data_IF_518041251105
#
_entry.id   IF_518041251105
#
_cell.length_a   1.000
_cell.length_b   1.000
_cell.length_c   1.000
_cell.angle_alpha   90.00
_cell.angle_beta   90.00
_cell.angle_gamma   90.00
#
_symmetry.space_group_name_H-M   'P 1'
#
loop_
_entity.id
_entity.type
_entity.pdbx_description
1 polymer ?
#
# COMPACT_ATOMS: atom_id res chain seq x y z
N UNK A 1 -9.32 21.79 -19.02
CA UNK A 1 -8.78 20.52 -20.01
C UNK A 1 -9.45 19.20 -19.47
N UNK A 2 -10.68 18.93 -19.80
CA UNK A 2 -11.48 18.03 -19.05
C UNK A 2 -10.90 16.79 -19.55
N UNK A 3 -10.41 15.77 -18.91
CA UNK A 3 -9.33 14.52 -18.66
C UNK A 3 -10.74 13.32 -19.64
N UNK A 4 -10.43 13.25 -20.85
CA UNK A 4 -11.52 11.92 -21.06
C UNK A 4 -12.00 10.80 -20.13
N UNK A 5 -13.30 10.48 -20.04
CA UNK A 5 -13.43 9.37 -18.87
C UNK A 5 -13.50 8.00 -19.02
N UNK A 6 -12.86 7.76 -20.65
CA UNK A 6 -12.87 6.56 -20.66
C UNK A 6 -10.91 6.44 -20.65
N UNK A 7 -10.51 6.89 -20.51
CA UNK A 7 -8.66 6.67 -19.86
C UNK A 7 -8.94 6.64 -18.58
N UNK A 8 -9.89 6.78 -18.09
CA UNK A 8 -9.75 6.98 -16.42
C UNK A 8 -9.72 5.62 -15.80
N UNK A 9 -10.49 5.14 -17.04
CA UNK A 9 -10.76 3.09 -16.31
C UNK A 9 -9.81 2.18 -16.65
N UNK A 10 -8.71 2.27 -17.25
CA UNK A 10 -7.37 1.35 -17.77
C UNK A 10 -6.13 1.86 -17.30
N UNK A 11 -5.55 2.29 -16.14
CA UNK A 11 -4.55 2.69 -16.02
C UNK A 11 -4.16 1.15 -14.96
N UNK A 12 -2.77 0.41 -15.75
CA UNK A 12 -2.08 -0.70 -15.10
C UNK A 12 -1.37 0.13 -13.75
N UNK A 13 -0.29 -0.07 -12.89
CA UNK A 13 -0.28 -0.04 -11.91
C UNK A 13 1.25 -0.18 -12.51
N UNK A 14 2.11 1.08 -12.25
CA UNK A 14 3.35 1.26 -12.91
C UNK A 14 4.20 0.98 -11.84
N UNK A 15 5.35 0.56 -11.95
CA UNK A 15 6.45 0.45 -11.37
C UNK A 15 7.07 1.95 -10.77
N UNK A 16 7.16 2.75 -11.77
CA UNK A 16 8.11 3.56 -11.91
C UNK A 16 7.12 5.06 -11.48
N UNK A 17 6.23 5.44 -11.64
CA UNK A 17 4.91 5.82 -11.10
C UNK A 17 4.25 5.75 -9.63
N UNK A 18 4.84 4.55 -9.15
CA UNK A 18 4.47 3.96 -7.82
C UNK A 18 5.01 4.54 -6.70
N UNK A 19 4.36 4.33 -5.76
CA UNK A 19 5.14 4.53 -4.16
C UNK A 19 4.13 3.08 -2.89
N UNK A 20 4.88 2.03 -2.84
CA UNK A 20 4.17 1.29 -1.97
C UNK A 20 3.94 2.21 0.00
N UNK A 21 2.70 1.94 0.14
CA UNK A 21 2.37 2.47 1.48
C UNK A 21 2.03 1.67 2.17
N UNK A 22 2.79 1.52 3.40
CA UNK A 22 2.22 0.25 4.45
C UNK A 22 1.65 1.08 5.66
N UNK A 23 0.42 0.84 6.08
CA UNK A 23 -0.55 1.58 6.76
C UNK A 23 -0.34 1.09 8.69
N UNK A 24 0.11 0.94 9.55
CA UNK A 24 0.10 0.85 10.49
C UNK A 24 -0.10 -0.71 11.34
N UNK A 25 0.90 -1.35 10.32
CA UNK A 25 1.05 -2.90 10.58
C UNK A 25 1.84 -3.32 11.99
N UNK A 26 1.39 -2.79 12.75
CA UNK A 26 1.72 -2.46 14.32
C UNK A 26 1.96 -4.23 14.90
N UNK A 27 2.53 -4.06 15.93
CA UNK A 27 2.67 -5.56 17.12
C UNK A 27 1.58 -5.09 18.08
N UNK A 28 1.23 -4.59 18.45
CA UNK A 28 -0.19 -4.49 19.40
C UNK A 28 -1.67 -4.66 18.17
N UNK A 29 -1.52 -3.91 17.35
CA UNK A 29 -2.93 -4.07 16.34
C UNK A 29 -3.03 -5.64 15.40
N UNK A 30 -1.95 -5.74 14.69
CA UNK A 30 -1.87 -6.94 13.95
C UNK A 30 -2.46 -8.37 14.77
N UNK A 31 -1.89 -8.92 15.65
CA UNK A 31 -2.54 -10.03 16.54
C UNK A 31 -4.28 -9.78 16.56
N UNK A 32 -5.18 -8.81 16.27
CA UNK A 32 -6.07 -8.63 16.53
C UNK A 32 -6.77 -8.68 15.34
N UNK A 33 -6.28 -8.82 13.92
CA UNK A 33 -7.13 -8.76 12.50
C UNK A 33 -7.41 -10.49 12.02
N UNK A 34 -8.47 -10.14 11.36
CA UNK A 34 -8.58 -11.33 10.49
C UNK A 34 -7.46 -11.28 9.70
N UNK A 35 -7.06 -12.89 9.87
CA UNK A 35 -5.60 -13.46 9.06
C UNK A 35 -4.21 -12.47 8.73
N UNK A 36 -3.63 -12.29 9.91
CA UNK A 36 -2.74 -11.38 10.00
C UNK A 36 -1.55 -12.15 9.33
N UNK A 37 -1.47 -13.21 9.32
CA UNK A 37 -0.30 -14.10 8.58
C UNK A 37 0.07 -13.66 6.83
N UNK A 38 -1.86 -13.96 6.59
CA UNK A 38 -1.82 -13.40 5.23
C UNK A 38 -1.13 -12.00 4.77
N UNK A 39 -1.97 -11.12 5.76
CA UNK A 39 -1.64 -9.83 5.49
C UNK A 39 0.29 -9.33 5.54
N UNK A 40 0.65 -9.99 6.38
CA UNK A 40 2.05 -10.38 6.68
C UNK A 40 3.02 -10.61 5.07
N UNK A 41 2.58 -11.80 4.90
CA UNK A 41 3.07 -12.30 3.47
C UNK A 41 2.87 -11.26 2.55
N UNK A 42 1.48 -10.59 2.24
CA UNK A 42 1.47 -10.32 1.05
C UNK A 42 2.32 -8.99 1.33
N UNK A 43 2.14 -8.17 2.17
CA UNK A 43 3.58 -6.99 2.66
C UNK A 43 4.28 -7.33 2.08
N UNK A 44 5.16 -8.60 2.23
CA UNK A 44 6.62 -8.85 2.40
C UNK A 44 7.11 -9.23 0.68
N UNK A 45 6.12 -9.88 0.04
CA UNK A 45 6.22 -9.89 -1.14
C UNK A 45 6.25 -8.09 -2.15
N UNK A 46 5.48 -7.94 -1.77
CA UNK A 46 5.44 -6.22 -1.87
C UNK A 46 6.61 -5.87 -1.43
N UNK A 47 7.16 -5.55 -0.29
CA UNK A 47 8.54 -5.33 0.23
C UNK A 47 9.35 -5.34 -1.29
N UNK A 48 9.76 -6.69 -1.22
CA UNK A 48 10.52 -7.53 -2.03
C UNK A 48 10.33 -6.89 -3.56
N UNK A 49 9.36 -6.79 -4.01
CA UNK A 49 8.80 -6.24 -5.31
C UNK A 49 9.21 -4.99 -5.15
N UNK A 50 8.84 -4.27 -4.34
CA UNK A 50 9.61 -2.33 -4.62
C UNK A 50 11.13 -2.57 -4.37
N UNK A 51 11.59 -3.07 -3.46
CA UNK A 51 13.18 -3.22 -3.62
C UNK A 51 13.85 -3.51 -4.70
N UNK A 52 13.38 -5.23 -5.08
CA UNK A 52 13.65 -5.36 -7.10
C UNK A 52 13.36 -3.97 -7.95
N UNK A 53 12.36 -3.37 -8.16
CA UNK A 53 12.07 -2.35 -8.55
C UNK A 53 12.60 -1.07 -8.48
N UNK A 54 12.97 -0.81 -7.79
CA UNK A 54 13.44 0.75 -6.97
C UNK A 54 11.97 1.46 -6.80
N UNK A 55 10.87 1.15 -6.04
CA UNK A 55 9.35 1.38 -5.96
C UNK A 55 9.48 1.92 -4.73
N UNK A 56 9.51 3.18 -4.25
CA UNK A 56 9.57 3.87 -2.90
C UNK A 56 9.09 3.65 -1.56
N UNK A 57 9.61 2.94 -0.77
CA UNK A 57 8.18 2.75 0.05
C UNK A 57 8.27 3.68 1.25
N UNK A 58 7.18 4.01 2.15
CA UNK A 58 6.45 4.48 3.16
C UNK A 58 6.04 3.66 3.72
N UNK A 59 6.16 3.80 5.15
CA UNK A 59 5.36 3.13 5.89
C UNK A 59 4.57 3.64 7.17
N UNK A 60 3.83 3.64 7.75
CA UNK A 60 3.12 4.68 8.78
C UNK A 60 3.22 3.34 10.28
N UNK A 61 3.48 4.05 11.15
CA UNK A 61 2.97 4.21 12.58
C UNK A 61 2.15 4.97 13.36
N UNK A 62 1.14 4.28 13.70
CA UNK A 62 0.13 4.80 14.87
C UNK A 62 0.50 5.11 15.91
N UNK A 63 0.61 6.22 16.85
CA UNK A 63 1.04 6.36 17.92
C UNK A 63 2.00 5.47 18.85
N UNK A 64 2.93 5.16 17.91
CA UNK A 64 3.76 3.90 18.10
C UNK A 64 4.27 3.28 20.04
N UNK A 65 4.27 4.70 20.46
CA UNK A 65 4.71 4.53 21.91
C UNK A 65 3.31 3.67 22.73
N UNK A 66 2.35 3.56 22.04
CA UNK A 66 0.79 2.96 22.66
C UNK A 66 1.19 1.85 22.19
N UNK A 67 0.75 1.83 20.86
CA UNK A 67 0.57 0.76 19.91
C UNK A 67 2.01 0.02 19.67
N UNK A 68 3.16 -0.07 19.64
CA UNK A 68 4.09 -0.32 19.53
C UNK A 68 4.87 0.15 17.51
N UNK A 69 6.08 -0.59 17.55
CA UNK A 69 6.44 -0.75 16.23
C UNK A 69 5.78 -1.68 15.20
N UNK A 70 6.38 -1.33 13.91
CA UNK A 70 5.80 -2.43 12.67
C UNK A 70 6.27 -3.28 13.07
N UNK A 71 5.72 -4.66 12.87
CA UNK A 71 5.99 -5.96 13.01
C UNK A 71 7.78 -6.66 12.91
N UNK A 72 7.90 -7.23 13.41
CA UNK A 72 9.62 -7.78 13.02
C UNK A 72 9.54 -7.97 11.73
N UNK A 73 9.05 -8.98 11.17
CA UNK A 73 9.07 -9.81 9.76
C UNK A 73 9.12 -8.63 8.58
N UNK A 74 8.16 -7.75 8.87
CA UNK A 74 8.04 -6.75 8.23
C UNK A 74 9.22 -5.38 8.21
N UNK A 75 9.85 -5.09 9.69
CA UNK A 75 10.93 -4.35 9.66
C UNK A 75 12.09 -4.52 9.13
N UNK A 76 12.05 -6.14 8.97
CA UNK A 76 13.51 -6.65 8.21
C UNK A 76 14.12 -6.75 6.76
N UNK A 77 12.56 -6.77 6.58
CA UNK A 77 11.88 -6.47 4.91
C UNK A 77 12.47 -5.05 4.31
N UNK A 78 12.15 -4.28 5.11
CA UNK A 78 12.25 -2.83 4.22
C UNK A 78 13.56 -2.52 3.59
N UNK A 79 13.28 -1.84 2.53
CA UNK A 79 14.34 -1.39 1.94
C UNK A 79 15.07 -0.45 2.60
N UNK A 80 16.25 -0.20 2.81
CA UNK A 80 17.45 1.03 3.39
C UNK A 80 17.17 1.91 3.29
N UNK A 81 16.33 2.68 2.24
CA UNK A 81 15.60 3.42 2.30
C UNK A 81 14.18 4.12 2.11
N UNK A 82 13.33 3.36 3.01
CA UNK A 82 12.28 3.37 3.39
C UNK A 82 12.00 4.62 4.48
N UNK A 83 10.96 4.71 4.30
CA UNK A 83 10.26 6.01 5.19
C UNK A 83 9.36 5.43 6.31
N UNK A 84 9.81 5.26 7.77
CA UNK A 84 8.96 5.15 9.08
C UNK A 84 8.87 6.28 9.41
N UNK A 85 7.38 6.67 9.21
CA UNK A 85 6.54 7.62 9.33
C UNK A 85 5.60 7.88 10.26
N UNK A 86 5.66 8.12 11.96
CA UNK A 86 4.50 8.74 12.86
C UNK A 86 3.45 9.48 12.65
N UNK A 87 2.28 8.90 13.01
CA UNK A 87 0.99 9.89 12.84
C UNK A 87 0.54 9.39 14.34
N UNK A 88 -0.63 10.52 13.94
CA UNK A 88 -1.42 10.92 15.38
C UNK A 88 -2.87 10.69 14.69
N UNK A 89 -3.21 11.38 13.59
CA UNK A 89 -4.49 11.21 13.11
C UNK A 89 -4.78 9.64 12.19
N UNK A 90 -5.67 9.18 11.88
CA UNK A 90 -6.18 8.06 11.49
C UNK A 90 -5.56 8.28 9.79
N UNK A 91 -5.91 9.54 9.07
CA UNK A 91 -5.53 9.84 7.90
C UNK A 91 -4.26 9.94 8.06
N UNK A 92 -3.29 9.42 6.96
CA UNK A 92 -1.67 9.39 6.96
C UNK A 92 -1.90 10.46 6.15
N UNK A 93 -2.40 10.85 4.81
CA UNK A 93 -2.81 11.86 4.40
C UNK A 93 -2.74 13.69 5.08
N UNK A 94 -3.12 13.53 6.31
CA UNK A 94 -3.62 14.44 7.49
C UNK A 94 -2.68 14.71 8.40
N UNK A 95 -1.46 14.13 7.72
CA UNK A 95 0.16 14.30 8.57
C UNK A 95 0.62 14.90 7.39
N UNK A 96 1.29 16.35 8.05
CA UNK A 96 2.12 16.96 7.64
C UNK A 96 3.38 16.38 6.83
N UNK A 97 3.52 15.39 7.89
CA UNK A 97 5.34 14.77 7.59
C UNK A 97 5.50 13.64 6.44
N UNK A 98 3.70 12.49 6.43
CA UNK A 98 3.65 12.09 5.82
C UNK A 98 3.30 12.37 4.17
N UNK A 99 2.36 13.37 4.28
CA UNK A 99 1.76 14.47 2.87
C UNK A 99 2.90 15.10 2.46
N UNK A 100 3.93 15.58 2.89
CA UNK A 100 5.16 16.25 2.22
C UNK A 100 5.96 14.95 1.61
N UNK A 101 5.93 14.02 2.15
CA UNK A 101 6.53 12.88 1.76
C UNK A 101 6.36 12.46 0.23
N UNK A 102 4.82 11.85 0.43
CA UNK A 102 3.97 11.56 -0.45
C UNK A 102 4.41 12.72 -1.94
N UNK A 103 4.14 13.96 -1.53
CA UNK A 103 4.19 15.57 -2.52
C UNK A 103 5.61 15.50 -3.48
N UNK A 104 6.75 15.08 -1.90
CA UNK A 104 7.88 15.33 -3.07
C UNK A 104 7.91 14.02 -4.47
N UNK A 105 7.72 12.60 -3.86
CA UNK A 105 7.47 11.91 -4.77
C UNK A 105 6.38 11.83 -5.74
N UNK A 106 5.57 12.41 -5.56
CA UNK A 106 4.61 12.64 -7.10
C UNK A 106 5.05 14.05 -7.72
N UNK A 107 6.29 14.78 -7.28
CA UNK A 107 6.78 16.13 -8.01
C UNK A 107 7.84 15.48 -9.28
N UNK A 108 8.40 14.19 -8.45
CA UNK A 108 9.36 13.25 -9.37
C UNK A 108 8.72 12.55 -10.03
N UNK A 109 7.13 12.33 -10.24
CA UNK A 109 6.25 11.63 -11.21
C UNK A 109 5.56 10.52 -10.78
N UNK A 110 6.16 10.38 -9.03
CA UNK A 110 5.23 8.97 -8.57
C UNK A 110 4.01 9.33 -7.89
N UNK A 111 2.85 9.58 -8.82
CA UNK A 111 1.32 9.58 -8.56
C UNK A 111 0.58 8.59 -8.26
N UNK A 112 0.94 7.35 -8.83
CA UNK A 112 0.29 6.09 -7.85
C UNK A 112 0.89 5.54 -6.51
N UNK A 113 -0.01 5.49 -5.76
CA UNK A 113 -0.27 4.56 -3.89
C UNK A 113 -0.69 3.55 -4.43
N UNK A 114 0.09 2.49 -4.16
CA UNK A 114 0.06 1.20 -3.24
C UNK A 114 -0.38 0.90 -2.25
N UNK A 115 -1.48 0.53 -1.73
CA UNK A 115 -1.94 0.70 -0.43
C UNK A 115 -2.31 -0.52 -0.13
N UNK A 116 -1.47 -0.86 1.56
CA UNK A 116 -1.59 -2.26 1.81
C UNK A 116 -1.60 -2.09 3.82
N UNK A 117 -2.21 -2.53 4.73
CA UNK A 117 -2.26 -2.20 6.02
C UNK A 117 -3.23 -2.75 6.78
N UNK A 118 -3.71 -1.42 7.85
CA UNK A 118 -4.40 -2.18 8.81
C UNK A 118 -4.94 -0.43 9.47
N UNK A 119 -6.16 -0.76 9.32
CA UNK A 119 -6.88 -1.61 9.80
C UNK A 119 -7.98 -0.71 8.45
N UNK A 120 -8.68 -1.93 7.65
CA UNK A 120 -8.91 -1.68 6.25
C UNK A 120 -10.54 -0.50 5.60
N UNK A 121 -10.82 -0.03 6.62
CA UNK A 121 -12.00 0.77 7.45
C UNK A 121 -11.83 1.95 8.18
N UNK A 122 -10.23 1.98 8.76
CA UNK A 122 -10.30 3.47 9.90
C UNK A 122 -9.04 3.86 8.98
N UNK A 123 -7.46 3.19 9.16
CA UNK A 123 -6.18 3.99 8.74
C UNK A 123 -6.17 4.04 7.16
N UNK A 124 -6.38 2.73 6.48
CA UNK A 124 -6.08 2.32 5.34
C UNK A 124 -7.44 3.05 4.40
N UNK A 125 -8.87 2.98 4.65
CA UNK A 125 -9.62 4.08 3.87
C UNK A 125 -9.63 5.50 3.81
N UNK A 126 -9.02 6.03 5.37
CA UNK A 126 -9.04 7.30 5.42
C UNK A 126 -7.90 8.20 4.28
N UNK A 127 -6.64 7.02 4.76
CA UNK A 127 -5.49 7.49 4.22
C UNK A 127 -5.62 7.44 2.46
N UNK A 128 -5.77 6.61 2.25
CA UNK A 128 -6.45 6.17 0.75
C UNK A 128 -7.85 7.32 -0.04
N UNK A 129 -8.60 7.96 0.72
CA UNK A 129 -9.45 8.51 0.44
C UNK A 129 -9.06 10.04 0.19
N UNK A 130 -7.89 10.48 1.61
CA UNK A 130 -7.47 11.65 1.45
C UNK A 130 -6.31 11.41 0.63
N UNK A 131 -5.55 10.48 0.03
CA UNK A 131 -5.00 10.87 -0.79
C UNK A 131 -5.15 11.00 -2.43
N UNK A 132 -6.54 10.19 -2.61
CA UNK A 132 -7.14 10.63 -3.53
C UNK A 132 -7.68 11.94 -4.03
N UNK A 133 -8.23 12.45 -3.05
CA UNK A 133 -8.50 13.69 -3.18
C UNK A 133 -7.77 14.87 -3.19
N UNK A 134 -6.59 14.41 -2.88
CA UNK A 134 -5.09 14.83 -3.37
C UNK A 134 -4.79 14.93 -4.70
N UNK A 135 -5.28 14.19 -5.73
CA UNK A 135 -5.26 13.53 -6.99
C UNK A 135 -3.87 12.37 -7.34
N UNK A 136 -3.47 11.57 -6.01
CA UNK A 136 -3.09 10.26 -6.09
C UNK A 136 -4.05 9.64 -7.01
N UNK A 137 -4.04 8.34 -7.80
CA UNK A 137 -4.20 7.36 -8.25
C UNK A 137 -4.43 5.92 -6.87
N UNK A 138 -5.05 5.76 -6.45
CA UNK A 138 -5.12 4.51 -5.10
C UNK A 138 -5.19 3.28 -5.99
N UNK A 139 -4.50 2.25 -5.59
CA UNK A 139 -4.97 1.13 -5.62
C UNK A 139 -4.46 0.17 -4.53
N UNK A 140 -5.91 -0.61 -3.79
CA UNK A 140 -5.75 -0.88 -2.31
C UNK A 140 -5.54 -2.31 -2.81
N UNK A 141 -4.75 -3.21 -2.10
CA UNK A 141 -4.00 -4.30 -1.84
C UNK A 141 -5.12 -5.32 -1.33
N UNK A 142 -6.06 -5.78 -1.80
CA UNK A 142 -6.98 -6.77 -0.81
C UNK A 142 -6.56 -7.76 0.09
N UNK A 143 -5.47 -8.35 -0.52
CA UNK A 143 -5.10 -9.55 0.40
C UNK A 143 -3.95 -8.79 1.30
N UNK A 144 -3.33 -7.58 1.21
CA UNK A 144 -2.60 -6.71 1.85
C UNK A 144 -2.94 -6.12 3.00
N UNK A 145 -4.70 -6.29 3.29
CA UNK A 145 -5.26 -5.51 4.16
C UNK A 145 -6.17 -6.10 4.67
N UNK A 146 -6.66 -6.23 6.22
CA UNK A 146 -6.95 -6.34 6.73
C UNK A 146 -7.78 -5.71 8.01
N UNK A 147 -8.88 -6.08 8.70
CA UNK A 147 -9.54 -5.09 9.69
C UNK A 147 -9.95 -6.44 10.76
N UNK A 148 -10.75 -5.98 12.29
CA UNK A 148 -10.70 -7.07 13.52
C UNK A 148 -12.32 -7.99 12.81
N UNK A 149 -12.68 -7.13 12.17
CA UNK A 149 -14.31 -7.90 11.35
C UNK A 149 -14.13 -8.21 9.58
N UNK A 150 -14.78 -9.02 9.14
CA UNK A 150 -15.08 -8.86 7.66
C UNK A 150 -15.70 -8.28 7.20
N UNK A 151 -16.87 -7.89 7.93
CA UNK A 151 -18.17 -7.00 7.34
C UNK A 151 -17.32 -5.23 7.43
N UNK A 152 -16.12 -5.31 8.00
CA UNK A 152 -15.71 -3.68 7.71
C UNK A 152 -15.17 -4.08 6.45
N UNK A 153 -14.08 -4.84 6.23
CA UNK A 153 -13.59 -5.08 5.43
C UNK A 153 -14.20 -4.76 4.07
N UNK A 154 -15.43 -5.63 4.10
CA UNK A 154 -16.49 -5.29 2.59
C UNK A 154 -17.14 -3.91 2.96
N UNK A 155 -17.25 -3.25 4.02
CA UNK A 155 -17.67 -1.70 4.08
C UNK A 155 -16.54 -0.76 3.00
N UNK A 156 -15.02 -0.65 3.81
CA UNK A 156 -13.94 -0.23 2.71
C UNK A 156 -14.04 -0.24 1.50
N UNK A 157 -14.51 -1.78 1.09
CA UNK A 157 -13.79 -2.05 -0.28
C UNK A 157 -15.16 -1.73 -0.87
N UNK A 158 -16.20 -1.22 -0.54
CA UNK A 158 -17.54 -0.59 -1.54
C UNK A 158 -17.23 0.88 -1.52
N UNK A 159 -16.94 1.60 -0.47
CA UNK A 159 -16.73 2.91 -0.19
C UNK A 159 -15.08 3.28 -1.21
N UNK A 160 -14.43 2.43 -0.80
CA UNK A 160 -12.91 2.45 -2.11
C UNK A 160 -13.45 2.81 -3.42
N UNK A 161 -14.18 1.60 -4.09
CA UNK A 161 -14.19 1.65 -5.44
C UNK A 161 -15.24 2.98 -5.59
N UNK A 162 -16.25 2.99 -4.70
CA UNK A 162 -17.18 4.18 -5.07
C UNK A 162 -16.45 5.57 -5.28
N UNK A 163 -15.46 5.66 -4.75
CA UNK A 163 -14.45 6.39 -4.76
C UNK A 163 -13.35 6.58 -5.85
N UNK A 164 -13.66 5.49 -6.80
CA UNK A 164 -12.77 5.15 -7.78
C UNK A 164 -11.13 4.72 -7.61
N UNK A 165 -10.60 4.18 -6.33
CA UNK A 165 -9.81 3.47 -6.04
C UNK A 165 -9.77 2.35 -6.49
N UNK A 166 -8.73 1.82 -7.00
CA UNK A 166 -8.62 0.09 -7.68
C UNK A 166 -8.41 -0.33 -6.57
N UNK A 167 -9.00 -1.66 -6.73
CA UNK A 167 -9.26 -3.09 -5.52
C UNK A 167 -8.47 -4.43 -6.52
N UNK A 168 -7.23 -4.79 -5.36
CA UNK A 168 -6.32 -5.56 -6.55
C UNK A 168 -5.86 -6.18 -5.40
N UNK A 169 -4.89 -7.50 -5.83
CA UNK A 169 -4.23 -8.34 -5.59
C UNK A 169 -2.40 -8.18 -5.36
N UNK A 170 -2.26 -8.61 -4.45
CA UNK A 170 -0.54 -8.59 -3.86
C UNK A 170 -0.02 -8.89 -5.80
N UNK A 171 -0.37 -10.38 -6.27
CA UNK A 171 -0.03 -10.97 -7.54
C UNK A 171 -0.24 -10.04 -8.93
N UNK A 172 -1.49 -9.27 -9.09
CA UNK A 172 -1.98 -7.90 -9.80
C UNK A 172 -0.65 -7.22 -9.66
N UNK A 173 -0.57 -6.31 -8.56
CA UNK A 173 0.67 -5.40 -8.96
C UNK A 173 1.93 -5.57 -8.58
N UNK A 174 2.59 -7.21 -8.41
CA UNK A 174 3.75 -7.54 -9.14
C UNK A 174 4.00 -7.69 -10.14
N UNK A 175 2.67 -8.72 -11.23
CA UNK A 175 2.62 -8.81 -12.62
C UNK A 175 2.36 -7.29 -13.34
N UNK A 176 2.24 -6.70 -12.92
CA UNK A 176 1.84 -5.05 -13.35
C UNK A 176 3.45 -4.30 -13.59
N UNK A 177 3.81 -4.15 -11.79
CA UNK A 177 5.37 -3.32 -12.02
C UNK A 177 6.29 -3.96 -12.69
N UNK A 178 6.58 -5.52 -12.99
CA UNK A 178 7.06 -6.43 -13.69
C UNK A 178 6.63 -6.25 -15.23
N UNK A 179 5.21 -5.90 -15.96
CA UNK A 179 4.95 -5.48 -17.26
C UNK A 179 5.14 -6.95 -18.26
N UNK A 180 6.46 -7.76 -17.94
CA UNK A 180 6.61 -8.62 -18.70
C UNK A 180 7.54 -9.36 -18.09
N UNK A 181 7.17 -11.25 -19.16
CA UNK A 181 8.03 -11.87 -18.36
C UNK A 181 9.24 -12.11 -18.97
N UNK A 182 10.45 -13.39 -18.68
CA UNK A 182 11.55 -13.09 -19.04
C UNK A 182 12.72 -12.37 -18.69
N UNK A 183 12.63 -11.39 -17.98
CA UNK A 183 13.44 -10.41 -17.33
C UNK A 183 14.12 -10.83 -16.48
N UNK A 184 15.16 -10.46 -15.61
CA UNK A 184 15.86 -10.32 -14.42
C UNK A 184 14.98 -10.53 -13.42
N UNK A 185 14.10 -9.76 -13.66
CA UNK A 185 13.18 -9.36 -12.56
C UNK A 185 11.79 -10.57 -12.28
N UNK A 186 11.45 -10.84 -13.12
CA UNK A 186 11.12 -11.27 -13.13
C UNK A 186 11.41 -12.72 -12.62
N UNK A 187 12.48 -13.75 -13.42
CA UNK A 187 12.99 -14.50 -12.64
C UNK A 187 13.23 -14.65 -11.01
N UNK A 188 13.88 -13.39 -10.50
CA UNK A 188 14.09 -12.65 -9.13
C UNK A 188 13.17 -13.42 -8.53
N UNK A 189 11.71 -12.24 -8.78
CA UNK A 189 10.03 -12.20 -7.99
C UNK A 189 9.40 -13.71 -8.35
N UNK A 190 9.24 -13.94 -9.23
CA UNK A 190 8.36 -15.50 -9.50
C UNK A 190 8.56 -16.44 -8.31
N UNK A 191 9.32 -16.57 -7.86
CA UNK A 191 9.41 -17.86 -7.28
C UNK A 191 9.02 -17.75 -5.55
N UNK A 192 8.56 -16.52 -5.18
CA UNK A 192 7.81 -15.75 -4.17
C UNK A 192 6.39 -15.81 -4.44
N UNK A 193 6.01 -15.06 -5.69
CA UNK A 193 4.81 -14.98 -6.26
C UNK A 193 4.05 -16.54 -6.12
N UNK A 194 4.93 -17.36 -6.60
CA UNK A 194 4.55 -19.05 -6.66
C UNK A 194 4.32 -19.74 -4.93
N UNK A 195 4.98 -18.81 -4.34
CA UNK A 195 5.07 -19.68 -2.83
C UNK A 195 4.24 -19.66 -1.90
N UNK A 196 3.02 -18.59 -2.77
CA UNK A 196 1.11 -18.55 -2.22
C UNK A 196 0.68 -19.89 -1.78
#
# INVERSE_FOLDING_TARGET
MVRDRTEEFAMLIDAQRSVLMVVDVQERLLPVMQDPERVVRSISMLLAGAARLSVPVIVTEQYSKGIGPTVVPLREALPTDALVLEKMAFSAAQETVVADAVERLRASGRDQLVVAGIEAHVCVLQTALGFRSRGCDIAVVADGVSSRAPHSVSAATARLLHAGCQWVTTEMVLFEWLGRAGTDDFRSLLPLIKAD
#
